data_IF_241829522833
#
_entry.id   IF_241829522833
#
_cell.length_a   1.000
_cell.length_b   1.000
_cell.length_c   1.000
_cell.angle_alpha   90.00
_cell.angle_beta   90.00
_cell.angle_gamma   90.00
#
_symmetry.space_group_name_H-M   'P 1'
#
loop_
_entity.id
_entity.type
_entity.pdbx_description
1 polymer ?
#
# COMPACT_ATOMS: atom_id res chain seq x y z
N UNK A 1 65.27 -6.55 11.49
CA UNK A 1 64.46 -7.64 11.65
C UNK A 1 63.27 -6.63 12.44
N UNK A 2 62.37 -6.66 10.94
CA UNK A 2 61.26 -6.02 11.23
C UNK A 2 60.21 -6.52 11.04
N UNK A 3 59.32 -6.17 12.48
CA UNK A 3 57.43 -7.16 12.10
C UNK A 3 56.72 -5.97 12.23
N UNK A 4 55.85 -5.60 11.16
CA UNK A 4 55.22 -4.82 10.73
C UNK A 4 53.79 -5.67 11.12
N UNK A 5 53.14 -5.15 11.87
CA UNK A 5 51.63 -5.81 12.42
C UNK A 5 51.21 -5.02 11.33
N UNK A 6 50.21 -5.84 10.76
CA UNK A 6 49.29 -5.26 9.21
C UNK A 6 48.04 -5.32 10.20
N UNK A 7 47.42 -4.06 10.46
CA UNK A 7 46.16 -3.84 11.27
C UNK A 7 45.10 -4.21 9.78
N UNK A 8 44.62 -5.32 9.84
CA UNK A 8 43.69 -6.42 8.93
C UNK A 8 42.28 -5.78 9.34
N UNK A 9 42.22 -4.30 8.88
CA UNK A 9 40.82 -3.74 8.52
C UNK A 9 40.10 -4.61 7.87
N UNK A 10 38.85 -5.36 8.32
CA UNK A 10 37.85 -5.61 7.86
C UNK A 10 36.95 -5.09 7.33
N UNK A 11 36.57 -4.27 6.42
CA UNK A 11 35.24 -3.85 5.61
C UNK A 11 34.41 -4.57 5.71
N UNK A 12 33.62 -4.74 6.83
CA UNK A 12 32.21 -4.87 6.46
C UNK A 12 31.19 -4.33 5.62
N UNK A 13 31.83 -4.78 4.35
CA UNK A 13 30.72 -4.59 3.45
C UNK A 13 29.17 -4.57 3.95
N UNK A 14 28.44 -4.26 4.56
CA UNK A 14 27.17 -4.70 4.49
C UNK A 14 27.12 -4.43 2.89
N UNK A 15 26.79 -6.05 2.61
CA UNK A 15 25.98 -5.81 1.38
C UNK A 15 24.20 -5.65 2.51
N UNK A 16 23.66 -4.59 1.68
CA UNK A 16 22.70 -4.01 1.47
C UNK A 16 21.85 -4.96 0.10
N UNK A 17 21.84 -6.27 0.94
CA UNK A 17 20.64 -7.30 -0.20
C UNK A 17 19.19 -6.52 0.33
N UNK A 18 18.83 -6.20 -0.62
CA UNK A 18 17.85 -5.52 -0.48
C UNK A 18 16.76 -5.59 0.42
N UNK A 19 16.59 -5.61 1.75
CA UNK A 19 15.80 -5.82 2.90
C UNK A 19 14.41 -5.27 2.07
N UNK A 20 13.52 -6.56 2.46
CA UNK A 20 12.14 -6.12 2.60
C UNK A 20 11.13 -5.05 2.81
N UNK A 21 10.13 -4.32 3.02
CA UNK A 21 9.97 -3.55 3.70
C UNK A 21 9.71 -3.95 5.66
N UNK A 22 10.73 -2.76 5.88
CA UNK A 22 10.40 -3.21 7.79
C UNK A 22 9.00 -3.89 8.13
N UNK A 23 8.65 -3.94 9.54
CA UNK A 23 7.54 -3.99 10.26
C UNK A 23 7.83 -3.23 11.35
N UNK A 24 6.79 -2.95 11.72
CA UNK A 24 6.17 -1.92 12.81
C UNK A 24 6.85 -2.33 13.58
N UNK A 25 7.66 -1.72 14.94
CA UNK A 25 7.76 -2.79 16.04
C UNK A 25 6.66 -2.70 17.28
N UNK A 26 6.16 -2.00 17.22
CA UNK A 26 5.18 -1.59 18.23
C UNK A 26 3.92 -2.05 18.14
N UNK A 27 3.45 -1.82 16.70
CA UNK A 27 1.94 -2.26 16.13
C UNK A 27 2.10 -3.66 15.58
N UNK A 28 0.79 -4.10 15.20
CA UNK A 28 0.64 -5.17 13.92
C UNK A 28 -0.85 -5.22 13.71
N UNK A 29 -1.17 -6.58 13.22
CA UNK A 29 -2.35 -6.82 12.93
C UNK A 29 -3.25 -6.89 13.87
N UNK A 30 -3.22 -7.60 15.31
CA UNK A 30 -3.91 -7.21 16.42
C UNK A 30 -4.88 -6.06 16.81
N UNK A 31 -4.00 -4.94 16.86
CA UNK A 31 -3.65 -3.46 17.12
C UNK A 31 -3.86 -2.08 16.27
N UNK A 32 -3.94 -2.44 14.98
CA UNK A 32 -3.60 -1.43 13.55
C UNK A 32 -4.88 -0.45 14.04
N UNK A 33 -6.26 -0.71 14.52
CA UNK A 33 -7.08 -0.19 14.59
C UNK A 33 -7.05 0.67 14.95
N UNK A 34 -6.27 0.85 16.86
CA UNK A 34 -6.33 1.14 17.80
C UNK A 34 -5.28 1.84 18.76
N UNK A 35 -4.31 1.18 17.45
CA UNK A 35 -2.76 1.98 18.22
C UNK A 35 -2.61 3.19 18.13
N UNK A 36 -2.30 4.37 19.03
CA UNK A 36 -2.30 6.02 18.88
C UNK A 36 -1.57 6.10 17.13
N UNK A 37 -2.48 7.20 16.53
CA UNK A 37 -1.65 7.42 15.44
C UNK A 37 -0.20 7.86 15.26
N UNK A 38 0.08 8.51 16.09
CA UNK A 38 1.66 9.19 16.48
C UNK A 38 2.48 7.93 16.55
N UNK A 39 2.26 6.56 16.94
CA UNK A 39 3.32 5.26 16.47
C UNK A 39 3.25 4.87 14.80
N UNK A 40 2.39 5.49 14.75
CA UNK A 40 1.96 4.99 13.13
C UNK A 40 2.66 6.05 12.28
N UNK A 41 2.65 7.06 12.29
CA UNK A 41 3.50 8.08 11.71
C UNK A 41 4.68 8.09 12.15
N UNK A 42 5.15 7.91 13.36
CA UNK A 42 7.22 7.62 13.68
C UNK A 42 7.43 6.06 12.68
N UNK A 43 6.54 5.33 12.78
CA UNK A 43 7.05 4.33 11.98
C UNK A 43 6.98 4.83 10.46
N UNK A 44 6.34 5.52 9.51
CA UNK A 44 6.20 5.80 8.74
C UNK A 44 7.41 6.60 8.14
N UNK A 45 7.88 7.27 9.21
CA UNK A 45 8.33 8.30 9.06
C UNK A 45 10.06 8.17 8.82
N UNK A 46 10.24 6.77 10.07
CA UNK A 46 11.71 6.87 10.43
C UNK A 46 12.17 5.14 9.64
N UNK A 47 11.07 4.22 8.88
CA UNK A 47 11.62 3.13 8.64
C UNK A 47 10.79 3.17 7.19
N UNK A 48 9.95 4.02 6.54
CA UNK A 48 9.13 4.21 5.35
C UNK A 48 9.96 5.01 4.39
N UNK A 49 9.84 4.28 2.72
CA UNK A 49 10.33 5.91 2.05
C UNK A 49 9.07 5.36 0.72
N UNK A 50 8.87 6.24 0.26
CA UNK A 50 7.55 5.74 -1.44
C UNK A 50 7.93 6.28 -1.98
N UNK A 51 8.04 5.32 -3.17
CA UNK A 51 8.27 5.96 -4.63
C UNK A 51 8.01 6.91 -5.40
N UNK A 52 7.80 8.13 -6.20
CA UNK A 52 6.73 8.82 -6.24
C UNK A 52 7.14 8.64 -7.82
N UNK A 53 8.46 8.07 -8.84
CA UNK A 53 8.95 8.28 -10.12
C UNK A 53 7.16 7.44 -10.57
N UNK A 54 8.10 8.33 -12.10
CA UNK A 54 7.11 7.72 -13.22
C UNK A 54 6.97 6.59 -13.36
N UNK A 55 6.49 5.52 -13.37
CA UNK A 55 6.30 4.13 -13.72
C UNK A 55 6.23 2.90 -12.21
N UNK A 56 6.62 4.37 -10.86
CA UNK A 56 6.65 3.28 -9.48
C UNK A 56 4.92 3.35 -9.03
N UNK A 57 5.23 4.85 -9.66
CA UNK A 57 3.46 5.45 -8.83
C UNK A 57 2.54 6.09 -10.02
N UNK A 58 1.74 5.95 -9.88
CA UNK A 58 0.18 6.81 -10.36
C UNK A 58 -0.15 8.14 -9.99
N UNK A 59 -0.51 8.91 -11.00
CA UNK A 59 -1.23 10.31 -10.60
C UNK A 59 -2.50 10.37 -11.14
N UNK A 60 -3.23 9.68 -11.82
CA UNK A 60 -4.48 9.58 -12.45
C UNK A 60 -5.75 10.79 -11.72
N UNK A 61 -6.32 11.52 -12.93
CA UNK A 61 -8.13 11.99 -12.58
C UNK A 61 -8.92 11.14 -12.73
N UNK A 62 -9.35 11.00 -11.45
CA UNK A 62 -10.54 9.97 -10.85
C UNK A 62 -11.34 10.36 -10.17
N UNK A 63 -12.80 9.98 -10.22
CA UNK A 63 -13.95 9.98 -9.81
C UNK A 63 -13.90 8.69 -9.44
N UNK A 64 -14.37 8.73 -8.22
CA UNK A 64 -14.14 7.72 -7.33
C UNK A 64 -16.00 7.36 -7.47
N UNK A 65 -16.72 8.37 -6.68
CA UNK A 65 -18.15 7.92 -6.93
C UNK A 65 -18.95 7.62 -8.64
N UNK A 66 -17.86 7.69 -9.49
CA UNK A 66 -18.58 7.33 -10.75
C UNK A 66 -18.00 6.06 -11.39
N UNK A 67 -16.76 6.01 -10.35
CA UNK A 67 -15.78 5.02 -11.50
C UNK A 67 -15.36 5.24 -12.01
N UNK A 68 -14.62 5.90 -12.77
CA UNK A 68 -14.26 6.81 -13.76
C UNK A 68 -12.82 6.97 -13.61
N UNK A 69 -12.08 6.97 -14.50
CA UNK A 69 -10.61 7.71 -14.57
C UNK A 69 -10.37 8.22 -16.01
N UNK A 70 -9.88 9.42 -16.30
CA UNK A 70 -9.25 10.47 -17.07
C UNK A 70 -10.66 11.03 -17.46
N UNK A 71 -11.64 10.98 -16.98
CA UNK A 71 -13.07 11.82 -17.17
C UNK A 71 -12.70 13.71 -16.91
N UNK A 72 -13.42 14.66 -17.58
CA UNK A 72 -12.94 15.99 -17.30
C UNK A 72 -13.63 16.19 -15.84
N UNK A 73 -14.49 15.48 -15.37
CA UNK A 73 -15.29 15.71 -13.74
C UNK A 73 -13.98 15.06 -12.69
N UNK A 74 -13.47 14.45 -13.31
CA UNK A 74 -12.48 13.02 -12.13
C UNK A 74 -11.10 14.44 -11.50
N UNK A 75 -11.12 14.09 -10.36
CA UNK A 75 -10.12 14.76 -10.05
C UNK A 75 -8.74 14.44 -9.36
N UNK A 76 -7.65 15.50 -9.09
CA UNK A 76 -6.37 14.36 -9.17
C UNK A 76 -6.13 13.18 -7.94
N UNK A 77 -6.18 12.13 -8.36
CA UNK A 77 -5.53 10.98 -6.92
C UNK A 77 -4.18 10.75 -7.51
N UNK A 78 -3.63 10.47 -6.29
CA UNK A 78 -1.95 9.71 -6.52
C UNK A 78 -1.89 8.40 -5.61
N UNK A 79 -1.03 7.73 -5.97
CA UNK A 79 -0.74 6.00 -5.48
C UNK A 79 0.43 6.19 -5.65
N UNK A 80 1.62 6.02 -4.81
CA UNK A 80 2.92 5.60 -4.35
C UNK A 80 3.22 4.41 -3.70
N UNK A 81 3.41 3.47 -4.15
CA UNK A 81 4.14 2.34 -3.54
C UNK A 81 5.30 2.71 -2.17
N UNK A 82 5.37 1.88 -1.13
CA UNK A 82 6.54 1.78 -0.54
C UNK A 82 7.62 1.06 -1.32
N UNK A 83 8.89 1.94 -1.22
CA UNK A 83 10.02 1.46 -2.15
C UNK A 83 10.06 0.21 -1.88
N UNK A 84 10.43 -0.71 -1.12
CA UNK A 84 10.77 -1.56 -0.84
C UNK A 84 9.76 -3.42 -1.12
N UNK A 85 8.31 -2.46 -1.31
CA UNK A 85 7.52 -3.48 -1.27
C UNK A 85 7.13 -4.68 -1.82
N UNK A 86 7.98 -4.54 -3.28
CA UNK A 86 8.10 -5.60 -3.95
C UNK A 86 8.96 -6.87 -3.60
N UNK A 87 10.12 -6.54 -2.18
CA UNK A 87 10.58 -7.72 -1.28
C UNK A 87 9.74 -8.28 -0.45
N UNK A 88 8.57 -8.39 -0.06
CA UNK A 88 8.04 -8.48 0.54
C UNK A 88 7.83 -10.25 0.44
N UNK A 89 7.42 -10.74 1.77
CA UNK A 89 6.98 -12.71 0.80
C UNK A 89 5.83 -12.48 1.91
N UNK A 90 4.90 -13.06 2.19
CA UNK A 90 3.52 -13.45 2.22
C UNK A 90 3.40 -13.42 3.57
N UNK A 91 4.49 -14.53 4.32
CA UNK A 91 4.93 -14.72 5.82
C UNK A 91 4.56 -13.08 6.48
N UNK A 92 5.69 -11.94 5.85
CA UNK A 92 5.95 -10.78 6.09
C UNK A 92 4.88 -9.73 6.28
N UNK A 93 4.20 -9.97 5.05
CA UNK A 93 2.68 -9.28 4.68
C UNK A 93 1.95 -10.08 5.57
N UNK A 94 1.57 -11.28 5.89
CA UNK A 94 0.81 -11.40 6.72
C UNK A 94 0.99 -11.06 8.56
N UNK A 95 2.19 -10.44 8.69
CA UNK A 95 2.30 -10.01 9.58
C UNK A 95 2.28 -8.28 10.45
N UNK A 96 1.70 -7.74 8.73
CA UNK A 96 1.38 -6.71 8.82
C UNK A 96 2.41 -5.49 8.13
N UNK A 97 1.55 -5.17 6.78
CA UNK A 97 3.05 -3.96 6.34
C UNK A 97 2.07 -3.13 5.63
N UNK A 98 2.87 -1.65 5.53
CA UNK A 98 2.03 -0.68 4.99
C UNK A 98 2.96 -0.64 3.38
N UNK A 99 2.25 -1.24 2.71
CA UNK A 99 2.52 -1.06 0.55
C UNK A 99 2.89 -0.04 0.09
N UNK A 100 2.08 0.89 0.07
CA UNK A 100 1.32 2.02 -0.25
C UNK A 100 0.99 3.40 0.10
N UNK A 101 1.00 4.40 -0.15
CA UNK A 101 -0.20 5.51 0.50
C UNK A 101 -0.63 5.81 -1.10
N UNK A 102 -1.56 6.94 -0.66
CA UNK A 102 -3.11 6.97 -1.19
C UNK A 102 -3.44 8.84 -1.07
N UNK A 103 -3.57 9.67 -2.12
CA UNK A 103 -3.93 11.17 -1.33
C UNK A 103 -4.90 11.07 -2.99
N UNK A 104 -6.26 12.02 -2.63
CA UNK A 104 -6.95 12.44 -2.98
C UNK A 104 -6.75 13.66 -3.23
N UNK A 105 -7.56 14.48 -4.21
CA UNK A 105 -8.00 15.83 -4.27
C UNK A 105 -9.22 16.07 -3.30
N UNK A 106 -9.85 15.33 -3.80
CA UNK A 106 -11.63 15.08 -3.34
C UNK A 106 -11.48 14.39 -2.12
N UNK A 107 -12.12 14.50 -0.67
CA UNK A 107 -12.87 13.26 0.39
C UNK A 107 -13.59 12.68 -0.56
N UNK A 108 -13.31 11.35 0.24
CA UNK A 108 -13.81 10.11 0.05
C UNK A 108 -14.08 9.14 1.24
N UNK A 109 -15.20 9.83 1.56
CA UNK A 109 -15.24 8.97 3.36
C UNK A 109 -15.57 7.91 3.65
N UNK A 110 -16.26 7.40 2.54
CA UNK A 110 -16.56 5.60 2.62
C UNK A 110 -14.81 5.20 2.76
N UNK A 111 -13.54 5.63 2.27
CA UNK A 111 -12.30 4.93 2.04
C UNK A 111 -11.39 5.49 2.70
N UNK A 112 -11.52 6.71 3.61
CA UNK A 112 -11.19 7.60 4.44
C UNK A 112 -9.89 8.21 3.39
N UNK A 113 -10.31 8.68 2.53
CA UNK A 113 -9.30 9.51 1.24
C UNK A 113 -9.43 11.19 1.43
N UNK A 114 -8.81 11.74 0.77
CA UNK A 114 -8.90 13.17 0.95
C UNK A 114 -7.53 14.06 0.95
N UNK A 115 -7.68 15.15 1.05
CA UNK A 115 -6.22 16.20 0.70
C UNK A 115 -5.09 15.75 1.31
N UNK A 116 -4.82 14.57 1.94
CA UNK A 116 -4.05 13.94 2.82
C UNK A 116 -3.65 12.74 2.53
N UNK A 117 -2.40 12.29 2.95
CA UNK A 117 -1.73 10.51 2.88
C UNK A 117 -2.79 9.82 3.80
N UNK A 118 -3.09 8.78 2.78
CA UNK A 118 -3.62 7.82 3.30
C UNK A 118 -2.55 6.25 3.13
N UNK A 119 -2.31 5.96 4.46
CA UNK A 119 -1.56 4.39 4.43
C UNK A 119 -2.17 3.49 3.96
N UNK A 120 -1.52 2.54 2.92
CA UNK A 120 -2.48 0.90 2.70
C UNK A 120 -1.99 0.27 3.49
N UNK A 121 -2.15 -0.21 4.44
CA UNK A 121 -1.84 -1.49 5.44
C UNK A 121 -2.72 -3.00 5.40
N UNK A 122 -2.06 -3.96 4.95
CA UNK A 122 -1.72 -5.07 4.69
C UNK A 122 -1.90 -6.68 5.60
N UNK A 123 -2.80 -6.98 5.75
CA UNK A 123 -2.47 -8.49 7.01
C UNK A 123 -3.42 -8.79 6.95
N UNK A 124 -3.06 -10.48 7.29
CA UNK A 124 -3.91 -11.35 7.17
C UNK A 124 -4.51 -12.15 8.50
N UNK A 125 -5.35 -10.90 8.76
CA UNK A 125 -6.58 -10.83 9.90
C UNK A 125 -8.33 -10.74 9.25
N UNK A 126 -8.17 -10.46 8.23
CA UNK A 126 -9.29 -9.92 7.60
C UNK A 126 -10.41 -11.70 8.26
N UNK A 127 -11.56 -11.20 7.53
CA UNK A 127 -12.92 -11.93 8.57
C UNK A 127 -12.45 -13.82 7.46
N UNK A 128 -12.64 -14.51 8.31
CA UNK A 128 -12.22 -16.45 7.93
C UNK A 128 -10.92 -16.24 7.67
N UNK A 129 -10.02 -15.51 7.95
CA UNK A 129 -8.65 -15.68 8.14
C UNK A 129 -7.63 -15.09 6.25
N UNK A 130 -8.61 -14.36 5.74
CA UNK A 130 -8.46 -13.69 4.64
C UNK A 130 -7.55 -12.84 4.80
N UNK A 131 -7.12 -11.89 3.43
CA UNK A 131 -6.35 -10.87 3.84
C UNK A 131 -7.36 -9.38 3.77
N UNK A 132 -6.83 -8.61 4.07
CA UNK A 132 -7.40 -7.37 4.64
C UNK A 132 -6.53 -6.27 4.42
N UNK A 133 -7.00 -5.89 4.04
CA UNK A 133 -6.72 -4.10 3.95
C UNK A 133 -7.05 -2.99 4.51
N UNK A 134 -6.43 -2.32 5.24
CA UNK A 134 -6.79 -0.87 6.01
C UNK A 134 -6.38 0.10 5.65
N UNK A 135 -7.25 1.29 5.39
CA UNK A 135 -7.23 2.22 4.73
C UNK A 135 -7.05 3.09 6.62
N UNK A 136 -5.39 4.03 6.34
CA UNK A 136 -5.15 4.64 7.74
C UNK A 136 -4.62 5.97 7.13
N UNK A 137 -5.71 7.01 7.57
CA UNK A 137 -5.20 8.19 7.40
C UNK A 137 -4.17 9.09 7.71
N UNK A 138 -3.43 9.85 7.29
CA UNK A 138 -2.21 10.35 7.70
C UNK A 138 -2.53 10.97 9.28
N UNK A 139 -3.62 11.32 9.68
CA UNK A 139 -4.12 12.13 11.23
C UNK A 139 -5.65 11.48 11.29
N UNK A 140 -6.01 10.95 12.09
CA UNK A 140 -7.67 10.57 12.75
C UNK A 140 -8.60 12.14 12.67
N UNK A 141 -7.41 13.02 12.78
CA UNK A 141 -8.34 14.56 12.84
C UNK A 141 -9.05 14.77 11.19
N UNK A 142 -8.07 14.14 10.39
CA UNK A 142 -8.79 13.99 8.82
C UNK A 142 -9.53 13.03 8.74
N UNK A 143 -9.49 11.81 8.88
CA UNK A 143 -10.93 10.70 8.70
C UNK A 143 -9.96 9.87 9.94
N UNK A 144 -10.94 8.54 9.90
CA UNK A 144 -11.42 7.07 10.85
C UNK A 144 -10.49 6.45 9.61
N UNK A 145 -9.77 5.69 9.97
CA UNK A 145 -8.88 4.67 9.82
C UNK A 145 -10.35 3.38 9.05
N UNK A 146 -10.26 3.29 7.89
CA UNK A 146 -11.21 1.92 7.26
C UNK A 146 -10.75 0.75 7.00
N UNK A 147 -11.30 -0.10 7.44
CA UNK A 147 -11.35 -1.65 7.02
C UNK A 147 -11.94 -1.89 5.94
N UNK A 148 -11.33 -2.29 4.59
CA UNK A 148 -11.94 -2.58 3.29
C UNK A 148 -12.54 -3.86 3.27
N UNK A 149 -13.63 -3.41 2.79
CA UNK A 149 -14.79 -4.68 3.02
C UNK A 149 -14.67 -5.64 2.48
N UNK A 150 -14.12 -5.94 0.99
CA UNK A 150 -13.72 -6.71 -0.01
C UNK A 150 -12.28 -7.40 0.81
N UNK A 151 -12.18 -9.07 0.45
CA UNK A 151 -10.56 -9.07 0.27
C UNK A 151 -9.85 -8.50 -0.87
N UNK A 152 -8.57 -8.88 0.39
CA UNK A 152 -7.38 -8.43 -0.73
C UNK A 152 -7.18 -9.77 -1.66
N UNK A 153 -7.16 -9.71 -2.61
CA UNK A 153 -6.21 -11.18 -3.72
C UNK A 153 -5.08 -10.21 -3.41
N UNK A 154 -4.63 -11.85 -3.17
CA UNK A 154 -2.84 -12.19 -3.16
C UNK A 154 -2.94 -12.44 -4.87
N UNK A 155 -2.35 -11.89 -5.81
CA UNK A 155 -1.79 -12.77 -6.92
C UNK A 155 -0.69 -12.94 -7.13
N UNK A 156 -0.18 -14.65 -7.06
CA UNK A 156 1.70 -14.65 -7.05
C UNK A 156 1.68 -14.41 -8.38
N UNK A 157 2.74 -13.97 -8.69
CA UNK A 157 3.79 -14.43 -10.02
C UNK A 157 4.49 -14.63 -10.12
N UNK A 158 5.31 -15.34 -11.13
CA UNK A 158 6.82 -15.84 -11.41
C UNK A 158 7.50 -14.44 -10.77
N UNK A 159 8.37 -15.10 -10.09
CA UNK A 159 9.75 -13.50 -9.85
C UNK A 159 10.03 -13.02 -11.11
N UNK A 160 9.60 -12.31 -11.12
CA UNK A 160 9.85 -11.37 -12.63
C UNK A 160 11.53 -10.87 -11.98
N UNK A 161 12.26 -10.02 -13.22
CA UNK A 161 13.40 -9.34 -13.29
C UNK A 161 13.15 -8.10 -12.74
N UNK A 162 11.95 -7.50 -12.54
CA UNK A 162 11.44 -5.92 -11.83
C UNK A 162 11.50 -5.83 -10.07
N UNK A 163 12.48 -5.32 -9.87
CA UNK A 163 13.06 -5.24 -8.37
C UNK A 163 12.26 -3.80 -7.76
N UNK A 164 11.09 -2.94 -8.21
CA UNK A 164 10.56 -2.42 -7.89
C UNK A 164 9.59 -2.58 -7.46
N UNK A 165 8.85 -1.60 -6.36
CA UNK A 165 7.42 -1.10 -5.81
C UNK A 165 6.69 -0.29 -6.97
N UNK A 166 5.63 -1.09 -7.34
CA UNK A 166 5.00 -0.27 -8.66
C UNK A 166 3.35 -0.56 -7.60
N UNK A 167 2.37 0.98 -7.68
CA UNK A 167 1.04 0.76 -7.66
C UNK A 167 0.40 1.51 -8.16
N UNK A 168 -1.05 1.99 -8.28
CA UNK A 168 -1.96 1.77 -9.95
C UNK A 168 -3.23 1.77 -9.11
N UNK A 169 -3.83 2.70 -9.74
CA UNK A 169 -5.92 3.03 -10.10
C UNK A 169 -5.62 1.83 -11.50
N UNK A 170 -7.09 1.35 -11.50
CA UNK A 170 -7.17 1.03 -12.72
C UNK A 170 -8.60 0.29 -12.56
N UNK A 171 -9.00 0.51 -13.76
CA UNK A 171 -10.79 -0.01 -13.70
C UNK A 171 -10.78 -1.81 -14.57
N UNK A 172 -11.68 -2.44 -13.08
CA UNK A 172 -12.18 -3.64 -13.84
C UNK A 172 -13.11 -4.11 -14.06
N UNK A 173 -13.87 -4.93 -14.91
CA UNK A 173 -15.22 -5.39 -15.19
C UNK A 173 -14.83 -6.58 -14.48
N UNK A 174 -16.12 -7.01 -14.24
CA UNK A 174 -15.94 -8.23 -13.72
C UNK A 174 -17.57 -8.98 -14.67
N UNK A 175 -17.48 -9.77 -15.20
CA UNK A 175 -18.36 -10.29 -16.31
C UNK A 175 -19.29 -11.46 -15.09
N UNK A 176 -20.59 -10.48 -14.66
CA UNK A 176 -21.50 -11.43 -14.06
C UNK A 176 -22.77 -11.34 -14.23
N UNK A 177 -23.60 -12.20 -15.20
CA UNK A 177 -24.70 -12.27 -15.28
C UNK A 177 -25.35 -11.31 -16.59
N UNK A 178 -24.25 -10.89 -17.73
CA UNK A 178 -24.24 -9.93 -18.40
C UNK A 178 -24.79 -8.18 -18.02
N UNK A 179 -24.50 -8.12 -17.28
CA UNK A 179 -24.37 -6.29 -16.89
C UNK A 179 -22.81 -6.43 -15.73
N UNK A 180 -21.69 -5.95 -16.41
CA UNK A 180 -20.69 -6.10 -15.94
C UNK A 180 -20.70 -4.98 -14.55
N UNK A 181 -20.46 -5.25 -13.25
CA UNK A 181 -20.42 -4.18 -12.40
C UNK A 181 -18.76 -3.53 -12.71
N UNK A 182 -18.92 -1.74 -12.67
CA UNK A 182 -17.45 -1.64 -12.95
C UNK A 182 -16.77 -1.43 -11.49
N UNK A 183 -15.63 -1.48 -11.07
CA UNK A 183 -14.93 -1.76 -9.93
C UNK A 183 -13.94 -0.62 -10.10
N UNK A 184 -13.10 0.01 -9.29
CA UNK A 184 -12.13 0.73 -9.35
C UNK A 184 -11.23 0.28 -8.29
N UNK A 185 -10.12 -0.50 -8.55
CA UNK A 185 -9.27 -1.32 -8.36
C UNK A 185 -7.54 -0.48 -8.07
N UNK A 186 -7.28 -0.59 -6.68
CA UNK A 186 -5.76 -0.43 -6.50
C UNK A 186 -4.61 -1.88 -5.89
N UNK A 187 -4.03 -1.24 -6.71
CA UNK A 187 -2.93 -2.80 -6.80
C UNK A 187 -1.69 -2.06 -6.04
N UNK A 188 -0.59 -3.13 -5.87
CA UNK A 188 0.71 -2.61 -5.37
C UNK A 188 1.71 -3.89 -5.47
N UNK A 189 2.96 -3.64 -5.58
CA UNK A 189 3.62 -4.88 -5.33
C UNK A 189 3.95 -5.02 -3.87
N UNK A 190 4.21 -6.62 -3.48
CA UNK A 190 4.00 -6.93 -2.84
C UNK A 190 5.08 -8.35 -2.29
N UNK A 191 6.49 -8.55 -3.15
CA UNK A 191 6.85 -9.68 -3.51
C UNK A 191 5.37 -10.77 -4.25
N UNK A 192 4.65 -10.54 -4.18
CA UNK A 192 3.59 -10.60 -5.74
C UNK A 192 2.46 -9.22 -5.66
N UNK A 193 1.51 -9.57 -6.56
CA UNK A 193 0.36 -8.68 -6.77
C UNK A 193 -0.84 -8.17 -5.95
N UNK A 194 -0.79 -7.66 -4.73
CA UNK A 194 -2.08 -7.07 -3.87
C UNK A 194 -2.36 -6.26 -4.51
N UNK A 195 -3.85 -6.59 -4.56
CA UNK A 195 -5.21 -6.19 -5.23
C UNK A 195 -6.46 -6.20 -4.80
N UNK A 196 -6.90 -4.64 -4.15
CA UNK A 196 -7.89 -3.93 -4.01
C UNK A 196 -8.93 -3.68 -4.51
N UNK A 197 -10.16 -4.24 -4.41
CA UNK A 197 -11.61 -3.95 -4.94
C UNK A 197 -11.70 -2.79 -4.01
N UNK A 198 -12.06 -1.51 -4.48
CA UNK A 198 -12.39 -0.87 -3.32
C UNK A 198 -14.42 -0.19 -3.72
N UNK A 199 -14.95 -0.50 -2.68
CA UNK A 199 -16.35 -0.46 -3.09
C UNK A 199 -16.50 0.97 -2.65
N UNK A 200 -16.56 1.80 -3.36
CA UNK A 200 -16.98 2.88 -2.88
C UNK A 200 -19.48 2.95 -3.25
N UNK A 201 -19.21 3.37 -2.31
CA UNK A 201 -20.95 3.48 -2.02
C UNK A 201 -22.06 3.83 -3.11
N UNK A 202 -22.75 3.33 -4.18
CA UNK A 202 -23.24 3.94 -5.36
C UNK A 202 -23.76 5.06 -4.42
N UNK A 203 -23.62 6.09 -5.58
CA UNK A 203 -24.43 7.85 -5.51
C UNK A 203 -25.97 7.18 -5.00
N UNK A 204 -26.40 8.16 -3.96
CA UNK A 204 -27.82 7.78 -3.69
C UNK A 204 -28.34 8.69 -4.44
N UNK A 205 -29.66 7.48 -4.81
CA UNK A 205 -30.37 8.59 -5.80
C UNK A 205 -31.21 9.46 -5.29
#
# INVERSE_FOLDING_TARGET
>A
MGVAAGICLVVVMALEGQRPTPGPRTFGPANVMTVPDSAIEQYVKDDLSFDATLGAADEPLVDFQRVEIGTERAKLARIQPETKSYALDSAALASGRIIARIWSEVEVPSLGLGPWWTWWWVDKKGAGGTWRSVFIPESAKYARRVILPEALELTRHVPGQWRQGIARFWIVRDTYGGKDPIWLETWGTCGSCCKQRLVIAPPSK
#
